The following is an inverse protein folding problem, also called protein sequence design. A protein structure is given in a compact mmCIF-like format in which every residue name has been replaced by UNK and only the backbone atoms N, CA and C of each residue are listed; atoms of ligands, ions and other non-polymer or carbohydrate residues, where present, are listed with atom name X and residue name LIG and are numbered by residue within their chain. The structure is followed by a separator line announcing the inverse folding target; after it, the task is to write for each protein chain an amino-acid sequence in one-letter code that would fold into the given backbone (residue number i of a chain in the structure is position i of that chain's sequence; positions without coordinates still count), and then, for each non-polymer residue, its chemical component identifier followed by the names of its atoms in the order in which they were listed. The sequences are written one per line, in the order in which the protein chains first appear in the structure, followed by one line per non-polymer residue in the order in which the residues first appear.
data_IF_396482298538
#
_entry.id   IF_396482298538
#
_cell.length_a   1.000
_cell.length_b   1.000
_cell.length_c   1.000
_cell.angle_alpha   90.00
_cell.angle_beta   90.00
_cell.angle_gamma   90.00
#
_symmetry.space_group_name_H-M   'P 1'
#
loop_
_entity.id
_entity.type
_entity.pdbx_description
1 polymer ?
#
# COMPACT_ATOMS: atom_id res chain seq x y z
N UNK A 1 2.83 -10.57 4.86
CA UNK A 1 1.15 -10.54 4.20
C UNK A 1 0.80 -9.35 3.70
N UNK A 2 0.67 -8.70 4.85
CA UNK A 2 -0.32 -7.70 5.15
C UNK A 2 0.02 -6.36 3.64
N UNK A 3 1.34 -6.36 3.53
CA UNK A 3 1.58 -5.19 2.12
C UNK A 3 0.86 -5.67 0.91
N UNK A 4 1.17 -6.83 0.60
CA UNK A 4 0.45 -7.48 -0.36
C UNK A 4 -0.97 -7.45 -0.73
N UNK A 5 -2.04 -7.47 0.33
CA UNK A 5 -3.18 -7.44 0.80
C UNK A 5 -3.71 -6.04 0.63
N UNK A 6 -2.86 -4.97 1.07
CA UNK A 6 -3.27 -3.72 1.10
C UNK A 6 -3.35 -3.16 -0.51
N UNK A 7 -2.05 -3.61 -1.12
CA UNK A 7 -1.97 -3.53 -2.65
C UNK A 7 -3.00 -3.94 -3.22
N UNK A 8 -3.09 -5.36 -3.26
CA UNK A 8 -4.61 -5.39 -4.00
C UNK A 8 -6.09 -4.44 -3.62
N UNK A 9 -6.67 -4.13 -2.17
CA UNK A 9 -7.31 -3.29 -1.64
C UNK A 9 -6.67 -1.84 -2.46
N UNK A 10 -5.91 -1.29 -2.73
CA UNK A 10 -5.60 -0.38 -3.30
C UNK A 10 -5.83 -0.40 -4.66
N UNK A 11 -5.30 -1.17 -5.83
CA UNK A 11 -5.52 -1.21 -7.18
C UNK A 11 -7.28 -1.49 -7.34
N UNK A 12 -8.14 -2.11 -6.34
CA UNK A 12 -9.28 -2.06 -6.39
C UNK A 12 -9.91 -1.04 -6.82
N UNK A 13 -9.73 0.00 -6.78
CA UNK A 13 -10.23 1.42 -6.92
C UNK A 13 -9.33 2.01 -8.22
N UNK A 14 -10.32 2.31 -9.11
CA UNK A 14 -9.35 2.84 -10.43
C UNK A 14 -8.80 4.69 -9.82
N UNK A 15 -9.99 5.20 -8.69
CA UNK A 15 -8.93 6.23 -7.99
C UNK A 15 -8.34 6.38 -7.27
N UNK A 16 -7.65 5.43 -6.57
CA UNK A 16 -6.77 5.01 -5.39
C UNK A 16 -5.76 4.41 -6.34
N UNK A 17 -5.79 3.96 -7.08
CA UNK A 17 -4.75 3.10 -7.44
C UNK A 17 -3.56 4.33 -8.75
N UNK A 18 -4.74 5.38 -9.55
CA UNK A 18 -4.12 6.42 -10.39
C UNK A 18 -3.46 7.28 -9.35
N UNK A 19 -4.09 7.72 -8.15
CA UNK A 19 -3.62 8.61 -7.06
C UNK A 19 -2.14 7.60 -6.48
N UNK A 20 -1.47 6.64 -6.17
CA UNK A 20 -0.72 6.14 -5.87
C UNK A 20 0.18 6.43 -6.89
N UNK A 21 0.26 5.61 -8.14
CA UNK A 21 1.12 6.32 -9.00
C UNK A 21 1.37 7.30 -9.84
N UNK A 22 0.65 8.56 -9.35
CA UNK A 22 0.77 9.71 -9.68
C UNK A 22 1.71 10.74 -8.22
N UNK A 23 1.56 9.89 -7.10
CA UNK A 23 2.14 10.38 -5.74
C UNK A 23 3.71 9.29 -5.59
N UNK A 24 3.93 8.30 -6.02
CA UNK A 24 4.78 7.43 -5.98
C UNK A 24 5.82 7.64 -7.48
N UNK A 25 5.09 8.34 -8.26
CA UNK A 25 6.22 7.98 -9.31
C UNK A 25 5.95 6.81 -9.84
N UNK A 26 5.17 5.49 -9.38
CA UNK A 26 5.41 4.08 -9.55
C UNK A 26 4.69 3.71 -11.29
N UNK A 27 5.29 3.22 -11.66
CA UNK A 27 4.51 2.51 -13.13
C UNK A 27 4.00 1.36 -13.21
N UNK A 28 2.64 0.97 -13.23
CA UNK A 28 1.49 -0.17 -13.79
C UNK A 28 2.69 -1.35 -14.00
N UNK A 29 3.55 -0.84 -14.53
CA UNK A 29 4.46 -2.54 -15.33
C UNK A 29 5.86 -2.48 -13.77
N UNK A 30 5.93 -1.38 -13.33
CA UNK A 30 7.03 -1.45 -12.23
C UNK A 30 6.39 -2.60 -11.27
N UNK A 31 4.71 -2.32 -10.60
CA UNK A 31 3.97 -2.60 -9.59
C UNK A 31 3.84 -3.91 -10.13
N UNK A 32 3.76 -4.18 -11.40
CA UNK A 32 3.65 -5.94 -11.76
C UNK A 32 4.51 -6.33 -11.02
N UNK A 33 6.18 -5.98 -11.88
CA UNK A 33 6.94 -6.94 -12.17
C UNK A 33 7.61 -6.89 -10.62
N UNK A 34 7.47 -5.64 -9.27
CA UNK A 34 8.02 -5.80 -8.03
C UNK A 34 6.71 -5.96 -6.89
N UNK A 35 5.63 -6.64 -6.74
CA UNK A 35 4.40 -6.83 -6.54
C UNK A 35 4.83 -7.76 -5.35
N UNK A 36 6.48 -8.21 -4.51
CA UNK A 36 6.69 -8.74 -4.15
C UNK A 36 8.25 -8.03 -3.28
N UNK A 37 8.39 -6.80 -4.42
CA UNK A 37 9.73 -5.93 -3.93
C UNK A 37 9.30 -5.48 -2.34
N UNK A 38 9.76 -5.52 -1.41
CA UNK A 38 9.67 -4.64 -0.13
C UNK A 38 9.90 -3.56 -0.19
N UNK A 39 10.63 -2.47 -1.34
CA UNK A 39 10.99 -1.33 -1.42
C UNK A 39 9.49 -0.54 -1.87
N UNK A 40 8.68 -1.22 -2.31
CA UNK A 40 7.74 -1.03 -3.39
C UNK A 40 5.97 -1.15 -2.44
N UNK A 41 6.62 -2.32 -1.90
CA UNK A 41 5.26 -2.41 -0.58
C UNK A 41 5.58 -1.66 0.53
N UNK A 42 6.50 -1.00 0.84
CA UNK A 42 6.82 -0.11 2.01
C UNK A 42 6.38 1.38 1.17
N UNK A 43 6.65 1.64 -0.06
CA UNK A 43 6.38 2.74 -0.61
C UNK A 43 4.59 3.13 -0.75
N UNK A 44 4.40 2.07 -1.01
CA UNK A 44 2.60 1.82 -0.76
C UNK A 44 2.28 1.84 0.50
N UNK A 45 2.77 1.24 1.30
CA UNK A 45 2.26 1.40 3.38
C UNK A 45 2.46 2.68 3.40
N UNK A 46 3.36 3.51 2.71
CA UNK A 46 3.95 4.93 2.98
C UNK A 46 2.76 5.77 2.68
N UNK A 47 2.01 5.58 1.27
CA UNK A 47 1.16 6.72 0.50
C UNK A 47 -0.29 6.12 1.22
N UNK A 48 -0.37 5.14 1.69
CA UNK A 48 -1.52 4.92 2.86
C UNK A 48 -1.62 5.76 3.82
N UNK A 49 -0.66 5.89 4.73
CA UNK A 49 -0.32 6.27 5.64
C UNK A 49 -0.17 7.93 5.48
N UNK A 50 0.11 8.59 4.27
CA UNK A 50 -0.16 9.64 4.27
C UNK A 50 -1.55 10.08 4.05
N UNK A 51 -2.20 9.23 4.02
CA UNK A 51 -3.85 9.44 3.71
C UNK A 51 -4.61 9.14 5.27
N UNK A 52 -4.86 9.69 5.66
CA UNK A 52 -5.52 8.99 7.36
C UNK A 52 -6.96 7.87 6.60
N UNK A 53 -7.78 8.80 5.62
CA UNK A 53 -9.12 7.84 5.62
C UNK A 53 -8.83 6.43 4.77
N UNK A 54 -7.49 6.43 3.63
CA UNK A 54 -7.37 5.29 3.32
C UNK A 54 -6.88 4.42 3.78
N UNK A 55 -5.61 5.19 4.84
CA UNK A 55 -5.22 4.25 5.70
C UNK A 55 -6.19 3.22 6.70
N UNK A 56 -7.39 4.11 7.51
CA UNK A 56 -8.45 3.51 8.25
C UNK A 56 -9.28 2.63 7.06
N UNK A 57 -9.75 2.75 5.95
CA UNK A 57 -10.32 2.06 4.85
C UNK A 57 -9.48 0.32 4.58
N UNK A 58 -8.39 0.92 4.64
CA UNK A 58 -8.07 -0.42 4.20
C UNK A 58 -7.73 -1.07 5.68
N UNK A 59 -7.15 -0.66 6.57
CA UNK A 59 -7.34 -1.81 8.07
C UNK A 59 -8.62 -2.40 7.91
N UNK A 60 -9.63 -1.70 8.02
CA UNK A 60 -10.94 -2.46 8.00
C UNK A 60 -11.17 -3.48 7.04
N UNK A 61 -11.10 -3.15 5.94
CA UNK A 61 -11.12 -3.99 4.62
C UNK A 61 -10.54 -5.33 4.86
N UNK A 62 -9.27 -5.32 5.44
CA UNK A 62 -8.48 -6.23 5.58
C UNK A 62 -8.53 -6.90 7.34
N UNK A 63 -9.07 -5.84 8.46
CA UNK A 63 -9.51 -7.27 9.35
C UNK A 63 -8.07 -6.58 10.47
N UNK A 64 -7.51 -5.81 10.76
CA UNK A 64 -6.48 -5.55 10.96
C UNK A 64 -6.63 -3.75 11.64
N UNK A 65 -5.41 -3.87 12.71
CA UNK A 65 -6.01 -2.39 13.02
C UNK A 65 -4.42 -1.61 12.42
N UNK A 66 -4.82 -0.41 12.22
CA UNK A 66 -4.25 0.75 11.00
C UNK A 66 -3.20 0.73 11.52
N UNK A 67 -2.20 0.57 13.30
CA UNK A 67 -1.30 0.68 13.54
C UNK A 67 -0.38 -0.83 12.68
N UNK A 68 -1.18 -1.79 12.37
CA UNK A 68 -0.33 -2.85 11.77
C UNK A 68 -0.37 -3.31 10.39
N UNK A 69 -0.22 -1.76 9.94
CA UNK A 69 -0.11 -1.63 8.04
C UNK A 69 1.19 -0.72 8.42
N UNK A 70 1.42 0.27 9.23
CA UNK A 70 2.57 1.02 9.83
C UNK A 70 3.57 -0.06 10.11
N UNK A 71 3.37 -0.96 11.08
CA UNK A 71 4.51 -1.85 11.70
C UNK A 71 4.95 -2.70 10.68
N UNK A 72 3.67 -3.23 9.62
CA UNK A 72 4.32 -3.77 8.08
C UNK A 72 5.20 -3.49 7.46
N UNK A 73 5.16 -1.70 7.31
CA UNK A 73 6.42 -0.87 6.56
C UNK A 73 7.63 -1.12 7.57
N UNK A 74 7.67 -1.00 8.71
CA UNK A 74 9.19 -1.06 9.34
C UNK A 74 9.29 -2.20 9.24
N UNK A 75 8.87 -3.31 9.03
CA UNK A 75 9.25 -5.10 8.82
C UNK A 75 9.51 -4.74 7.47
N UNK A 76 9.35 -3.91 6.41
CA UNK A 76 9.97 -4.45 4.90
C UNK A 76 11.22 -3.34 4.57
N UNK A 77 11.74 -2.61 5.62
CA UNK A 77 12.90 -1.43 5.12
C UNK A 77 14.02 -2.07 6.73
N UNK A 78 13.56 -3.85 7.64
CA UNK A 78 14.96 -3.80 8.72
C UNK A 78 15.29 -4.48 7.90
#
# INVERSE_FOLDING_TARGET
MTGLQALVWTLGEPARAQRLLDLTGLTPDALRNGATDPAILAALLDFLAGHEPDLIACAEALGVAPTDLVQARDALLA
#
